data_IF_852797337926
#
_entry.id   IF_852797337926
#
_cell.length_a   1.000
_cell.length_b   1.000
_cell.length_c   1.000
_cell.angle_alpha   90.00
_cell.angle_beta   90.00
_cell.angle_gamma   90.00
#
_symmetry.space_group_name_H-M   'P 1'
#
loop_
_entity.id
_entity.type
_entity.pdbx_description
1 polymer ?
#
# COMPACT_ATOMS: atom_id res chain seq x y z
N UNK A 1 7.55 16.59 -13.98
CA UNK A 1 8.66 16.11 -12.87
C UNK A 1 9.32 15.06 -13.65
N UNK A 2 10.88 15.13 -12.99
CA UNK A 2 12.02 13.79 -12.85
C UNK A 2 11.55 12.74 -12.83
N UNK A 3 11.98 11.56 -13.29
CA UNK A 3 11.10 10.12 -13.03
C UNK A 3 12.29 10.06 -12.04
N UNK A 4 13.70 10.20 -12.44
CA UNK A 4 14.97 9.38 -11.20
C UNK A 4 14.81 9.91 -9.92
N UNK A 5 14.61 11.49 -10.35
CA UNK A 5 15.03 12.33 -9.02
C UNK A 5 13.69 11.95 -8.02
N UNK A 6 12.21 11.76 -8.46
CA UNK A 6 11.63 11.53 -7.86
C UNK A 6 11.53 9.66 -7.50
N UNK A 7 11.50 9.11 -8.03
CA UNK A 7 11.98 7.83 -7.64
C UNK A 7 13.03 7.83 -6.31
N UNK A 8 14.64 8.32 -6.40
CA UNK A 8 15.59 8.43 -5.33
C UNK A 8 15.03 9.43 -4.02
N UNK A 9 14.10 10.66 -4.16
CA UNK A 9 13.20 10.78 -3.15
C UNK A 9 12.47 9.68 -2.45
N UNK A 10 11.50 8.85 -3.68
CA UNK A 10 10.31 7.85 -2.62
C UNK A 10 11.30 6.86 -2.20
N UNK A 11 12.70 6.62 -2.48
CA UNK A 11 13.26 5.38 -1.78
C UNK A 11 13.80 6.26 -0.43
N UNK A 12 14.45 7.43 -0.46
CA UNK A 12 15.03 7.93 0.42
C UNK A 12 14.12 8.38 1.93
N UNK A 13 12.95 8.82 1.59
CA UNK A 13 11.35 8.92 2.60
C UNK A 13 10.67 7.67 3.01
N UNK A 14 10.18 6.88 1.63
CA UNK A 14 9.52 6.01 2.40
C UNK A 14 9.67 4.48 1.90
N UNK A 15 11.22 4.03 1.69
CA UNK A 15 11.76 3.05 2.10
C UNK A 15 12.84 3.04 2.74
N UNK A 16 14.07 3.56 3.12
CA UNK A 16 15.42 3.92 3.58
C UNK A 16 15.27 4.34 5.04
N UNK A 17 14.17 5.82 4.72
CA UNK A 17 14.17 6.52 6.18
C UNK A 17 12.68 6.40 6.40
N UNK A 18 12.01 5.01 6.78
CA UNK A 18 10.99 5.12 7.35
C UNK A 18 11.09 5.21 8.42
N UNK A 19 10.65 6.23 9.22
CA UNK A 19 10.08 6.08 10.56
C UNK A 19 9.79 5.30 11.25
N UNK A 20 10.20 5.00 12.89
CA UNK A 20 9.66 4.60 13.80
C UNK A 20 8.52 5.01 14.42
N UNK A 21 8.19 6.76 14.05
CA UNK A 21 7.69 7.49 14.23
C UNK A 21 6.03 7.73 13.57
N UNK A 22 6.00 6.95 12.38
CA UNK A 22 5.17 6.46 11.42
C UNK A 22 4.05 5.35 12.02
N UNK A 23 2.98 5.63 12.20
CA UNK A 23 1.66 5.01 12.99
C UNK A 23 1.21 4.02 12.38
N UNK A 24 2.13 2.30 12.55
CA UNK A 24 2.02 1.48 11.97
C UNK A 24 3.38 0.54 12.07
N UNK A 25 3.65 0.26 13.26
CA UNK A 25 4.94 -0.70 13.78
C UNK A 25 6.27 -0.64 13.43
N UNK A 26 7.12 -1.80 14.23
CA UNK A 26 8.17 -1.81 14.61
C UNK A 26 9.07 -1.46 13.19
N UNK A 27 9.81 -0.32 12.64
CA UNK A 27 10.44 -0.47 11.74
C UNK A 27 12.16 -0.52 12.65
N UNK A 28 12.37 -1.55 11.85
CA UNK A 28 13.54 -1.76 12.26
C UNK A 28 14.77 -2.05 11.15
N UNK A 29 16.07 -1.69 11.25
CA UNK A 29 16.99 -1.95 10.47
C UNK A 29 18.19 -2.96 11.22
N UNK A 30 18.19 -3.78 10.34
CA UNK A 30 18.51 -4.61 10.28
C UNK A 30 20.19 -4.97 9.35
N UNK A 31 21.49 -4.48 9.55
CA UNK A 31 22.23 -3.99 8.52
C UNK A 31 21.67 -3.05 7.34
N UNK A 32 22.00 -3.29 5.93
CA UNK A 32 21.24 -2.80 4.92
C UNK A 32 19.76 -3.96 4.36
N UNK A 33 19.41 -3.71 5.57
CA UNK A 33 17.82 -4.38 5.48
C UNK A 33 17.08 -3.30 6.22
N UNK A 34 15.87 -2.44 5.66
CA UNK A 34 14.48 -1.94 6.32
C UNK A 34 13.39 -2.74 6.53
N UNK A 35 12.99 -3.34 7.70
CA UNK A 35 11.80 -3.98 7.63
C UNK A 35 10.91 -3.30 8.73
N UNK A 36 9.58 -3.67 8.17
CA UNK A 36 8.71 -3.46 9.04
C UNK A 36 7.77 -4.52 9.93
N UNK A 37 7.94 -4.35 11.21
CA UNK A 37 7.08 -6.05 11.98
C UNK A 37 5.49 -4.59 12.56
N UNK A 38 4.40 -5.59 11.67
CA UNK A 38 3.17 -4.95 12.49
C UNK A 38 2.63 -5.84 13.91
N UNK A 39 1.80 -4.45 13.98
CA UNK A 39 1.24 -5.36 16.00
C UNK A 39 0.29 -6.90 14.81
N UNK A 40 -0.24 -7.72 15.89
CA UNK A 40 -0.42 -8.92 15.54
C UNK A 40 -2.26 -8.70 13.87
N UNK A 41 -2.03 -9.23 13.28
CA UNK A 41 -2.81 -9.18 12.20
C UNK A 41 -2.30 -7.76 11.27
N UNK A 42 -1.34 -7.32 11.54
CA UNK A 42 -0.98 -6.05 10.63
C UNK A 42 0.11 -6.61 9.73
N UNK A 43 0.29 -5.41 8.42
CA UNK A 43 1.31 -6.30 7.14
C UNK A 43 2.65 -6.27 8.02
N UNK A 44 3.74 -7.30 7.73
CA UNK A 44 4.61 -7.64 8.13
C UNK A 44 5.81 -7.05 6.68
N UNK A 45 6.75 -6.51 6.39
CA UNK A 45 7.58 -7.18 5.37
C UNK A 45 9.10 -5.95 5.32
N UNK A 46 9.95 -6.63 3.99
CA UNK A 46 11.10 -6.03 4.08
C UNK A 46 10.23 -4.71 2.87
N UNK A 47 10.81 -3.47 3.38
CA UNK A 47 10.34 -2.45 2.37
C UNK A 47 11.76 -1.88 1.73
N UNK A 48 12.95 -2.18 2.10
CA UNK A 48 14.41 -1.75 1.45
C UNK A 48 15.19 -2.19 1.89
N UNK A 49 16.53 -2.55 0.88
CA UNK A 49 17.60 -3.81 1.00
C UNK A 49 18.58 -2.77 0.20
N UNK A 50 19.72 -2.98 0.64
CA UNK A 50 20.78 -2.65 -0.32
C UNK A 50 21.97 -3.39 -0.31
N UNK A 51 21.38 -4.36 -0.90
CA UNK A 51 21.99 -5.25 -1.20
C UNK A 51 23.15 -5.69 -2.32
N UNK A 52 23.80 -7.06 -2.47
CA UNK A 52 24.61 -7.00 -4.14
C UNK A 52 24.62 -8.85 -3.77
N UNK A 53 25.26 -8.93 -4.77
CA UNK A 53 25.10 -10.56 -4.82
C UNK A 53 26.15 -11.30 -3.52
N UNK A 54 26.83 -11.14 -3.10
CA UNK A 54 27.65 -11.59 -1.76
C UNK A 54 27.16 -11.22 -0.32
N UNK A 55 25.93 -10.21 -0.57
CA UNK A 55 25.15 -10.12 0.74
C UNK A 55 24.05 -10.77 0.73
N UNK A 56 23.05 -10.82 -0.27
CA UNK A 56 21.74 -11.19 -0.28
C UNK A 56 21.37 -12.38 0.33
N UNK A 57 22.05 -13.52 0.00
CA UNK A 57 21.05 -14.96 0.49
C UNK A 57 21.62 -14.90 2.09
N UNK A 58 22.34 -13.87 2.70
CA UNK A 58 22.87 -14.20 3.94
C UNK A 58 21.77 -13.03 4.73
N UNK A 59 21.65 -11.92 4.19
CA UNK A 59 20.36 -10.88 4.14
C UNK A 59 19.14 -11.47 4.33
N UNK A 60 18.66 -12.51 3.04
CA UNK A 60 17.07 -12.84 3.24
C UNK A 60 16.76 -14.31 4.08
N UNK A 61 17.93 -15.25 4.27
CA UNK A 61 18.27 -16.02 5.27
C UNK A 61 17.90 -15.46 6.90
N UNK A 62 18.64 -14.57 6.98
CA UNK A 62 18.15 -13.91 8.63
C UNK A 62 16.65 -13.71 8.81
N UNK A 63 16.09 -12.62 7.20
CA UNK A 63 14.96 -12.22 7.31
C UNK A 63 13.95 -13.24 7.67
N UNK A 64 13.87 -14.45 6.86
CA UNK A 64 13.43 -15.47 7.28
C UNK A 64 13.25 -16.16 8.82
N UNK A 65 14.54 -16.45 8.95
CA UNK A 65 14.95 -16.44 10.61
C UNK A 65 13.74 -15.53 11.56
N UNK A 66 13.79 -14.40 11.47
CA UNK A 66 13.55 -13.53 12.20
C UNK A 66 12.20 -13.37 12.08
N UNK A 67 11.40 -13.51 11.28
CA UNK A 67 9.88 -13.60 10.71
C UNK A 67 9.20 -15.08 11.34
N UNK A 68 9.71 -15.92 10.94
CA UNK A 68 9.56 -17.30 11.23
C UNK A 68 9.56 -17.73 12.66
N UNK A 69 10.77 -17.01 13.58
CA UNK A 69 11.18 -16.96 15.22
C UNK A 69 9.83 -16.64 16.30
N UNK A 70 8.96 -15.42 15.31
CA UNK A 70 7.53 -14.92 15.64
C UNK A 70 6.29 -15.47 14.99
N UNK A 71 6.39 -16.71 14.27
CA UNK A 71 5.22 -16.90 13.53
C UNK A 71 4.45 -15.72 12.77
N UNK A 72 5.59 -15.12 12.05
CA UNK A 72 4.65 -14.44 11.24
C UNK A 72 4.89 -14.56 9.49
N UNK A 73 4.13 -14.76 8.93
CA UNK A 73 3.72 -14.05 7.64
C UNK A 73 4.49 -12.86 7.26
N UNK A 74 5.30 -12.58 6.23
CA UNK A 74 5.98 -11.48 5.36
C UNK A 74 6.20 -11.33 4.12
N UNK A 75 6.12 -9.82 3.44
CA UNK A 75 6.70 -9.81 2.58
C UNK A 75 7.97 -9.49 2.11
N UNK A 76 8.28 -9.40 0.90
CA UNK A 76 9.60 -9.08 0.45
C UNK A 76 8.99 -7.87 -0.54
N UNK A 77 8.84 -6.98 -0.71
CA UNK A 77 8.45 -5.76 -1.34
C UNK A 77 9.54 -5.60 -2.90
N UNK A 78 9.71 -6.41 -3.81
CA UNK A 78 11.18 -6.10 -4.55
C UNK A 78 10.61 -5.23 -5.73
N UNK A 79 11.37 -4.38 -5.95
CA UNK A 79 11.43 -3.29 -7.02
C UNK A 79 12.67 -3.38 -7.97
N UNK A 80 11.86 -3.76 -9.29
CA UNK A 80 12.90 -3.99 -10.86
C UNK A 80 13.60 -3.57 -10.80
N UNK A 81 14.63 -2.62 -9.89
CA UNK A 81 16.01 -1.77 -9.86
C UNK A 81 16.43 -2.17 -9.17
N UNK A 82 16.32 -3.41 -7.70
CA UNK A 82 16.65 -3.45 -6.29
C UNK A 82 18.10 -4.62 -6.81
N UNK A 83 18.96 -4.47 -6.18
CA UNK A 83 19.91 -5.15 -5.89
C UNK A 83 19.97 -6.27 -5.29
N UNK A 84 20.82 -7.81 -5.56
CA UNK A 84 21.57 -8.11 -7.08
C UNK A 84 19.78 -8.32 -7.86
N UNK A 85 20.02 -7.81 -8.88
CA UNK A 85 19.38 -7.85 -10.43
C UNK A 85 18.30 -9.52 -10.63
N UNK A 86 19.48 -10.85 -10.09
CA UNK A 86 18.90 -12.35 -9.46
C UNK A 86 17.55 -12.33 -8.24
N UNK A 87 17.45 -10.96 -7.26
CA UNK A 87 17.02 -11.08 -6.22
C UNK A 87 15.33 -11.41 -5.92
N UNK A 88 15.20 -11.35 -7.05
CA UNK A 88 13.60 -12.09 -7.23
C UNK A 88 13.98 -13.66 -7.18
N UNK A 89 14.98 -14.53 -8.15
CA UNK A 89 15.41 -15.89 -8.11
C UNK A 89 15.67 -16.43 -6.58
N UNK A 90 16.74 -15.39 -6.27
CA UNK A 90 16.84 -15.92 -4.48
C UNK A 90 15.76 -15.99 -3.78
N UNK A 91 15.16 -14.87 -3.92
CA UNK A 91 13.70 -15.14 -3.19
C UNK A 91 12.64 -16.44 -2.63
N UNK A 92 12.62 -16.81 -4.44
CA UNK A 92 12.11 -18.28 -4.59
C UNK A 92 12.74 -19.26 -4.38
N UNK A 93 14.02 -19.31 -4.15
CA UNK A 93 14.76 -20.42 -3.74
C UNK A 93 14.88 -20.51 -2.21
N UNK A 94 14.75 -19.12 -1.78
CA UNK A 94 14.59 -18.86 0.05
C UNK A 94 12.87 -19.61 0.37
N UNK A 95 12.03 -19.97 -0.68
CA UNK A 95 10.74 -20.55 -0.32
C UNK A 95 9.62 -19.27 -0.39
N UNK A 96 10.27 -17.73 -1.20
CA UNK A 96 8.42 -17.49 -1.38
C UNK A 96 8.31 -17.32 -2.77
N UNK A 97 6.99 -16.95 -2.39
CA UNK A 97 5.98 -17.21 -3.45
C UNK A 97 5.59 -15.87 -3.89
N UNK A 98 5.84 -15.33 -5.46
CA UNK A 98 5.50 -13.89 -6.16
C UNK A 98 3.84 -13.81 -6.38
N UNK A 99 4.27 -12.76 -5.99
CA UNK A 99 1.88 -12.45 -6.32
C UNK A 99 2.68 -11.81 -7.33
N UNK A 100 1.08 -11.03 -8.35
CA UNK A 100 1.42 -10.22 -9.39
C UNK A 100 1.97 -9.01 -9.23
N UNK A 101 2.61 -8.86 -10.02
CA UNK A 101 3.39 -7.30 -10.66
C UNK A 101 2.53 -6.09 -10.35
N UNK A 102 3.21 -5.10 -9.96
CA UNK A 102 2.36 -3.73 -9.84
C UNK A 102 3.52 -3.40 -10.42
N UNK A 103 2.70 -1.78 -10.33
CA UNK A 103 4.14 -0.50 -10.87
C UNK A 103 3.68 0.00 -9.86
N UNK A 104 5.09 1.19 -9.29
CA UNK A 104 5.20 2.10 -8.86
C UNK A 104 4.42 3.07 -9.66
N UNK A 105 3.82 3.85 -8.92
CA UNK A 105 3.06 5.07 -10.00
C UNK A 105 3.52 6.48 -8.92
N UNK A 106 3.90 7.16 -9.31
CA UNK A 106 3.75 8.85 -8.61
C UNK A 106 3.60 9.96 -9.75
N UNK A 107 3.32 11.31 -8.93
CA UNK A 107 2.42 12.15 -9.35
C UNK A 107 2.54 13.63 -8.81
N UNK A 108 3.11 14.41 -9.36
CA UNK A 108 3.43 15.80 -8.26
C UNK A 108 1.55 16.58 -8.59
N UNK A 109 1.45 16.57 -7.26
CA UNK A 109 -0.23 17.38 -7.03
C UNK A 109 -0.40 18.25 -7.21
N UNK A 110 0.02 19.17 -7.73
CA UNK A 110 -0.45 20.29 -8.26
C UNK A 110 -0.77 20.07 -9.84
N UNK A 111 -0.24 18.86 -10.73
CA UNK A 111 -0.62 18.77 -11.66
C UNK A 111 -1.36 17.84 -12.00
N UNK A 112 -2.26 17.50 -11.01
CA UNK A 112 -3.54 16.65 -10.61
C UNK A 112 -4.63 17.49 -10.84
N UNK A 113 -5.97 16.58 -11.49
CA UNK A 113 -6.74 17.00 -11.58
C UNK A 113 -7.62 17.36 -10.05
N UNK A 114 -7.63 18.20 -9.76
CA UNK A 114 -8.22 18.07 -7.84
C UNK A 114 -9.69 18.44 -8.18
N UNK A 115 -10.71 19.07 -9.17
CA UNK A 115 -11.97 19.18 -9.25
C UNK A 115 -12.56 17.98 -9.11
N UNK A 116 -13.64 17.90 -8.28
CA UNK A 116 -14.31 16.51 -8.09
C UNK A 116 -15.80 16.41 -8.88
N UNK A 117 -15.98 16.18 -10.14
CA UNK A 117 -17.19 16.18 -10.67
C UNK A 117 -17.79 14.38 -10.14
N UNK A 118 -18.52 14.56 -9.38
CA UNK A 118 -19.94 13.01 -8.86
C UNK A 118 -20.65 13.02 -9.94
N UNK A 119 -20.70 11.58 -10.43
CA UNK A 119 -21.96 10.93 -10.94
C UNK A 119 -22.96 11.67 -10.00
N UNK A 120 -24.32 11.26 -11.10
CA UNK A 120 -25.31 11.88 -10.42
C UNK A 120 -25.75 10.36 -9.23
N UNK A 121 -26.71 10.90 -8.35
CA UNK A 121 -26.89 10.11 -7.26
C UNK A 121 -25.18 9.71 -6.67
N UNK A 122 -24.29 9.81 -7.01
CA UNK A 122 -23.47 9.78 -6.17
C UNK A 122 -22.44 10.56 -4.85
N UNK A 123 -22.56 10.32 -3.95
CA UNK A 123 -21.69 11.01 -2.61
C UNK A 123 -20.60 10.28 -2.41
N UNK A 124 -19.76 11.30 -1.57
CA UNK A 124 -18.37 10.66 -1.15
C UNK A 124 -18.55 11.50 0.58
N UNK A 125 -18.52 9.83 1.59
CA UNK A 125 -18.30 10.10 3.16
C UNK A 125 -16.99 10.27 3.39
N UNK A 126 -16.66 11.00 4.20
CA UNK A 126 -15.80 10.65 5.11
C UNK A 126 -15.61 9.68 5.89
N UNK A 127 -14.65 8.52 6.27
CA UNK A 127 -14.93 7.65 7.35
C UNK A 127 -14.06 8.39 8.56
N UNK A 128 -14.47 8.48 9.42
CA UNK A 128 -13.91 8.44 11.36
C UNK A 128 -14.51 7.90 12.28
N UNK A 129 -15.54 6.94 12.07
CA UNK A 129 -15.83 5.90 12.78
C UNK A 129 -16.08 5.13 12.55
N UNK A 130 -16.38 3.70 13.44
CA UNK A 130 -16.39 2.44 13.01
C UNK A 130 -17.68 1.74 12.06
N UNK A 131 -18.35 2.57 12.02
CA UNK A 131 -19.49 2.25 10.61
C UNK A 131 -19.67 2.64 9.45
N UNK A 132 -18.29 3.39 9.36
CA UNK A 132 -17.66 4.13 8.35
C UNK A 132 -16.75 2.97 8.30
N UNK A 133 -16.29 2.57 8.70
CA UNK A 133 -15.13 1.41 8.56
C UNK A 133 -16.20 -0.01 7.91
N UNK A 134 -16.88 -0.14 8.18
CA UNK A 134 -18.11 -1.42 8.04
C UNK A 134 -18.38 -1.11 6.42
N UNK A 135 -18.54 0.20 6.10
CA UNK A 135 -19.18 0.64 4.63
C UNK A 135 -17.94 0.33 3.99
N UNK A 136 -16.57 0.86 4.38
CA UNK A 136 -15.65 0.97 3.58
C UNK A 136 -15.09 -0.62 3.17
N UNK A 137 -15.10 -1.70 4.13
CA UNK A 137 -14.89 -3.42 3.97
C UNK A 137 -15.53 -3.25 2.82
N UNK A 138 -17.17 -3.58 3.36
CA UNK A 138 -18.26 -3.50 2.32
C UNK A 138 -17.94 -3.43 0.58
N UNK A 139 -17.78 -2.14 0.96
CA UNK A 139 -17.10 -1.58 -0.48
C UNK A 139 -15.98 -2.39 -1.22
N UNK A 140 -14.55 -2.79 -0.29
CA UNK A 140 -13.81 -3.41 -0.17
C UNK A 140 -14.41 -4.83 -1.24
N UNK A 141 -14.71 -5.11 -0.20
CA UNK A 141 -14.92 -6.81 -0.36
C UNK A 141 -16.16 -7.18 -1.57
N UNK A 142 -17.20 -6.45 -1.88
CA UNK A 142 -17.76 -6.25 -3.22
C UNK A 142 -17.05 -5.65 -4.20
N UNK A 143 -15.99 -5.11 -4.36
CA UNK A 143 -15.16 -4.79 -5.49
C UNK A 143 -14.01 -6.26 -5.98
N UNK A 144 -13.54 -6.74 -4.92
CA UNK A 144 -12.01 -7.42 -5.15
C UNK A 144 -12.55 -8.94 -5.18
N UNK A 145 -13.94 -9.30 -4.35
CA UNK A 145 -14.53 -10.57 -4.27
C UNK A 145 -13.70 -11.00 -3.01
N UNK A 146 -13.21 -10.52 -2.57
CA UNK A 146 -12.40 -11.21 -1.17
C UNK A 146 -13.17 -10.87 0.46
N UNK A 147 -12.82 -11.62 1.66
CA UNK A 147 -13.24 -11.09 3.00
C UNK A 147 -12.08 -10.11 3.36
N UNK A 148 -13.27 -8.77 3.89
CA UNK A 148 -12.58 -7.88 4.13
C UNK A 148 -12.22 -7.78 5.56
N UNK A 149 -12.98 -8.65 6.93
CA UNK A 149 -12.55 -9.04 7.61
C UNK A 149 -11.40 -8.64 8.43
N UNK A 150 -10.38 -8.78 7.70
CA UNK A 150 -8.96 -8.51 8.57
C UNK A 150 -8.58 -7.32 7.77
N UNK A 151 -9.56 -6.56 7.02
CA UNK A 151 -9.14 -4.61 6.86
C UNK A 151 -9.85 -4.52 7.31
N UNK A 152 -10.95 -4.62 7.72
CA UNK A 152 -11.67 -3.79 8.71
C UNK A 152 -11.19 -4.22 10.41
N UNK A 153 -10.70 -5.12 10.49
CA UNK A 153 -10.05 -4.93 11.76
C UNK A 153 -8.99 -3.78 12.01
N UNK A 154 -7.87 -3.96 10.89
CA UNK A 154 -6.85 -3.24 10.86
C UNK A 154 -7.09 -1.65 11.06
N UNK A 155 -8.46 -1.49 10.06
CA UNK A 155 -8.97 -0.02 9.95
C UNK A 155 -9.52 0.69 11.26
N UNK A 156 -9.85 -0.50 11.86
CA UNK A 156 -10.42 -0.14 13.19
C UNK A 156 -9.62 0.17 14.03
N UNK A 157 -8.22 -0.69 14.36
CA UNK A 157 -7.15 -0.20 15.10
C UNK A 157 -6.42 0.47 14.67
N UNK A 158 -6.44 1.16 13.28
CA UNK A 158 -5.65 2.17 12.82
C UNK A 158 -6.29 3.13 13.28
N UNK A 159 -7.46 3.60 13.37
CA UNK A 159 -8.26 4.79 13.36
C UNK A 159 -8.33 5.14 15.05
N UNK A 160 -8.35 4.15 15.72
CA UNK A 160 -8.65 4.17 17.12
C UNK A 160 -7.22 4.60 17.39
N UNK A 161 -5.67 4.71 17.17
CA UNK A 161 -4.36 4.56 17.43
C UNK A 161 -4.19 6.00 16.79
N UNK A 162 -4.30 6.49 15.49
CA UNK A 162 -3.98 7.63 14.59
C UNK A 162 -5.13 7.79 13.60
N UNK A 163 -6.18 8.10 14.36
CA UNK A 163 -6.70 8.76 13.48
C UNK A 163 -6.80 10.04 12.10
N UNK A 164 -5.28 10.70 12.25
CA UNK A 164 -4.86 11.71 11.66
C UNK A 164 -3.92 11.39 10.17
N UNK A 165 -3.46 9.90 10.05
CA UNK A 165 -2.47 9.82 9.40
C UNK A 165 -2.94 8.97 8.48
N UNK A 166 -4.52 8.35 8.49
CA UNK A 166 -5.52 7.91 7.53
C UNK A 166 -6.68 8.66 7.06
N UNK A 167 -6.85 8.85 6.06
CA UNK A 167 -7.77 9.55 5.23
C UNK A 167 -8.51 8.46 4.26
N UNK A 168 -9.75 7.89 4.95
CA UNK A 168 -10.49 6.94 4.45
C UNK A 168 -11.86 7.73 3.62
N UNK A 169 -11.98 7.29 2.51
CA UNK A 169 -13.69 7.65 1.60
C UNK A 169 -14.13 6.81 1.11
N UNK A 170 -15.46 6.38 1.22
CA UNK A 170 -16.26 5.93 0.75
C UNK A 170 -17.02 6.70 -0.12
N UNK A 171 -17.51 5.94 -1.39
CA UNK A 171 -19.05 6.28 -2.21
C UNK A 171 -19.97 5.77 -1.93
N UNK A 172 -20.55 6.72 -1.85
CA UNK A 172 -21.92 5.78 -1.67
C UNK A 172 -23.35 6.51 -2.64
N UNK A 173 -23.72 5.09 -3.15
CA UNK A 173 -25.34 5.28 -4.30
C UNK A 173 -26.38 4.95 -3.17
N UNK A 174 -27.15 6.30 -2.87
CA UNK A 174 -28.47 6.15 -1.22
C UNK A 174 -27.15 6.04 -0.37
N UNK A 175 -28.08 4.69 0.20
CA UNK A 175 -27.24 4.02 1.90
C UNK A 175 -26.27 2.41 0.88
N UNK A 176 -25.90 2.79 -0.22
CA UNK A 176 -25.18 1.11 -0.96
C UNK A 176 -23.61 1.68 -1.07
N UNK A 177 -23.10 1.54 -0.18
CA UNK A 177 -21.54 1.46 -0.68
C UNK A 177 -20.82 1.06 -2.23
N UNK A 178 -20.46 1.47 -2.80
CA UNK A 178 -19.86 1.70 -4.74
C UNK A 178 -18.55 1.72 -4.74
N UNK A 179 -18.13 2.20 -4.02
CA UNK A 179 -16.02 2.50 -4.17
C UNK A 179 -15.79 2.83 -2.63
N UNK A 180 -14.50 2.25 -1.83
CA UNK A 180 -13.89 2.69 -1.37
C UNK A 180 -12.61 2.88 -1.67
N UNK A 181 -11.47 3.86 -0.76
CA UNK A 181 -10.08 3.73 -0.69
C UNK A 181 -9.53 4.36 0.37
N UNK A 182 -8.70 3.90 0.09
CA UNK A 182 -7.95 5.13 1.47
C UNK A 182 -6.44 5.53 1.23
N UNK A 183 -5.94 6.90 1.88
CA UNK A 183 -4.95 7.37 1.66
C UNK A 183 -4.09 7.44 3.22
N UNK A 184 -2.41 7.24 3.13
CA UNK A 184 -1.67 7.38 4.23
C UNK A 184 -1.09 8.87 4.13
N UNK A 185 -0.72 9.37 5.11
CA UNK A 185 0.04 10.64 4.86
C UNK A 185 1.09 10.49 5.75
N UNK A 186 2.54 10.90 5.29
CA UNK A 186 3.91 10.23 5.97
C UNK A 186 4.63 11.54 6.02
N UNK A 187 4.19 12.29 7.48
CA UNK A 187 4.15 13.62 8.14
C UNK A 187 6.03 13.29 8.18
N UNK A 188 6.46 14.59 8.07
CA UNK A 188 8.16 14.59 7.46
C UNK A 188 8.72 14.15 6.15
N UNK A 189 7.75 14.03 5.18
CA UNK A 189 8.24 13.31 3.97
C UNK A 189 7.72 14.03 2.70
N UNK A 190 7.66 14.14 1.46
CA UNK A 190 6.77 14.80 0.20
C UNK A 190 5.96 14.18 -0.26
N UNK A 191 5.58 12.92 0.67
CA UNK A 191 4.80 11.66 -0.15
C UNK A 191 3.09 11.28 0.98
N UNK A 192 2.45 11.59 -0.08
CA UNK A 192 0.90 10.44 0.35
C UNK A 192 0.78 9.12 -0.21
N UNK A 193 0.16 8.73 0.31
CA UNK A 193 -0.04 7.05 -0.09
C UNK A 193 -1.15 6.75 -0.44
N UNK A 194 -1.77 6.26 -1.58
CA UNK A 194 -3.03 6.03 -2.13
C UNK A 194 -2.94 4.55 -2.06
N UNK A 195 -4.09 4.18 -1.13
CA UNK A 195 -4.47 1.85 -0.84
C UNK A 195 -5.58 1.83 -1.02
N UNK A 196 -6.35 0.88 -1.73
CA UNK A 196 -7.15 0.43 -1.39
C UNK A 196 -8.52 0.66 -2.42
N UNK A 197 -7.86 1.36 -3.49
CA UNK A 197 -8.66 2.02 -4.41
C UNK A 197 -9.91 1.08 -5.12
N UNK A 198 -11.17 0.71 -4.79
CA UNK A 198 -11.98 0.03 -5.55
C UNK A 198 -13.09 0.29 -5.30
N UNK A 199 -13.96 -0.12 -6.94
CA UNK A 199 -15.09 0.33 -7.40
C UNK A 199 -15.95 -1.26 -7.85
N UNK A 200 -16.76 -1.10 -6.98
CA UNK A 200 -17.79 -2.72 -7.06
C UNK A 200 -18.06 -2.18 -8.62
N UNK A 201 -18.20 -3.89 -8.98
CA UNK A 201 -18.38 -4.31 -10.83
C UNK A 201 -19.37 -3.36 -11.32
N UNK A 202 -20.77 -3.40 -11.00
CA UNK A 202 -21.57 -3.11 -11.41
C UNK A 202 -21.67 -1.10 -11.63
N UNK A 203 -21.04 -0.65 -10.44
CA UNK A 203 -20.75 1.09 -10.64
C UNK A 203 -19.39 1.07 -11.15
N UNK A 204 -18.75 0.32 -12.46
CA UNK A 204 -17.54 0.63 -13.03
C UNK A 204 -17.78 1.54 -14.09
N UNK A 205 -16.84 2.28 -14.69
CA UNK A 205 -17.08 3.23 -15.76
C UNK A 205 -17.83 4.69 -15.76
N UNK A 206 -17.96 4.59 -14.25
CA UNK A 206 -19.05 5.80 -14.23
C UNK A 206 -18.64 6.96 -13.47
N UNK A 207 -16.95 6.99 -13.80
CA UNK A 207 -15.96 8.17 -13.40
C UNK A 207 -15.95 7.90 -11.48
N UNK A 208 -16.71 7.22 -10.56
CA UNK A 208 -16.30 6.94 -9.62
C UNK A 208 -15.06 7.02 -9.24
N UNK A 209 -14.20 5.89 -9.60
CA UNK A 209 -12.71 5.78 -9.14
C UNK A 209 -11.71 6.97 -9.30
N UNK A 210 -12.18 7.86 -10.24
CA UNK A 210 -11.70 9.19 -10.64
C UNK A 210 -11.72 10.26 -9.90
N UNK A 211 -12.85 10.31 -9.96
CA UNK A 211 -13.75 11.43 -8.48
C UNK A 211 -12.99 10.86 -7.05
N UNK A 212 -12.61 9.95 -6.71
CA UNK A 212 -12.36 9.19 -5.63
C UNK A 212 -10.66 9.43 -5.77
N UNK A 213 -9.69 9.94 -6.83
CA UNK A 213 -8.82 10.23 -6.77
C UNK A 213 -8.49 11.17 -6.90
N UNK A 214 -9.43 12.28 -7.48
CA UNK A 214 -9.43 13.86 -6.99
C UNK A 214 -9.62 14.07 -5.47
N UNK A 215 -10.92 13.58 -5.44
CA UNK A 215 -10.64 14.21 -3.71
C UNK A 215 -9.28 14.01 -3.14
N UNK A 216 -9.14 12.67 -3.32
CA UNK A 216 -7.51 12.28 -2.50
C UNK A 216 -6.54 13.24 -2.64
N UNK A 217 -6.32 13.51 -3.98
CA UNK A 217 -5.06 14.77 -4.46
C UNK A 217 -5.09 16.12 -4.00
N UNK A 218 -6.86 16.52 -3.82
CA UNK A 218 -7.01 17.91 -3.04
C UNK A 218 -7.17 17.67 -1.99
N UNK A 219 -7.02 16.78 -0.93
CA UNK A 219 -7.12 16.59 0.73
C UNK A 219 -5.40 16.60 1.22
N UNK A 220 -4.24 15.61 0.03
CA UNK A 220 -3.52 15.45 0.19
C UNK A 220 -2.29 17.13 -0.34
N UNK A 221 -3.01 17.43 -1.05
CA UNK A 221 -2.32 18.83 -1.55
C UNK A 221 -2.47 20.09 -0.54
N UNK A 222 -4.46 20.16 -0.29
CA UNK A 222 -4.61 20.39 1.00
C UNK A 222 -3.42 20.80 2.64
N UNK A 223 -3.17 19.29 2.75
CA UNK A 223 -2.61 19.00 3.74
C UNK A 223 -1.05 19.34 3.14
N UNK A 224 -0.60 19.83 2.25
CA UNK A 224 0.88 20.47 2.02
C UNK A 224 1.87 19.08 1.24
N UNK A 225 1.43 18.10 0.93
CA UNK A 225 2.17 17.08 0.14
C UNK A 225 2.40 17.62 -1.23
N UNK A 226 3.67 17.18 -1.59
CA UNK A 226 4.12 17.49 -2.72
C UNK A 226 3.72 16.45 -3.94
N UNK A 227 3.75 14.64 -3.06
CA UNK A 227 3.45 13.86 -3.95
C UNK A 227 2.64 12.77 -4.00
N UNK A 228 1.30 11.93 -5.00
CA UNK A 228 1.06 10.88 -4.53
C UNK A 228 1.60 9.64 -4.97
N UNK A 229 1.75 8.99 -4.67
CA UNK A 229 2.47 7.32 -5.18
C UNK A 229 1.59 6.39 -4.46
N UNK A 230 1.55 5.34 -5.40
CA UNK A 230 0.65 4.27 -5.16
C UNK A 230 1.35 2.79 -6.38
N UNK A 231 0.80 1.98 -5.40
CA UNK A 231 1.27 0.79 -6.84
C UNK A 231 -0.20 -0.08 -7.60
N UNK A 232 0.13 0.09 -8.33
CA UNK A 232 -1.10 0.04 -9.52
C UNK A 232 -0.71 -1.25 -10.07
N UNK A 233 -2.02 -1.72 -10.06
CA UNK A 233 -2.65 -3.31 -10.65
C UNK A 233 -2.15 -2.99 -12.27
N UNK A 234 -2.07 -3.77 -13.18
CA UNK A 234 -2.50 -3.38 -14.30
C UNK A 234 -3.87 -3.23 -14.80
N UNK A 235 -5.02 -3.15 -14.08
CA UNK A 235 -6.24 -2.95 -14.22
C UNK A 235 -6.08 -1.05 -14.20
N UNK A 236 -5.44 -0.65 -12.93
CA UNK A 236 -5.63 0.97 -11.99
C UNK A 236 -4.62 1.34 -13.04
N UNK A 237 -3.36 1.01 -13.61
CA UNK A 237 -2.01 1.73 -13.99
C UNK A 237 -2.79 2.52 -15.11
N UNK A 238 -3.45 2.27 -16.44
CA UNK A 238 -4.01 2.92 -17.09
C UNK A 238 -4.88 3.81 -16.89
N UNK A 239 -5.62 3.91 -16.33
CA UNK A 239 -6.27 4.87 -15.40
C UNK A 239 -5.52 6.15 -14.82
N UNK A 240 -4.92 5.79 -14.16
CA UNK A 240 -3.86 6.52 -13.41
C UNK A 240 -2.81 7.17 -14.11
N UNK A 241 -2.28 6.57 -15.58
CA UNK A 241 -1.35 7.29 -16.11
C UNK A 241 -2.22 8.23 -17.08
N UNK A 242 -3.87 8.27 -17.26
CA UNK A 242 -4.52 9.24 -18.10
C UNK A 242 -4.95 10.38 -16.76
N UNK A 243 -4.50 10.02 -15.71
CA UNK A 243 -4.57 11.33 -14.60
C UNK A 243 -3.46 12.13 -14.28
N UNK A 244 -2.29 11.73 -14.69
CA UNK A 244 -1.11 12.11 -14.71
C UNK A 244 0.15 11.80 -13.80
N UNK A 245 -0.42 10.28 -13.42
CA UNK A 245 0.53 9.28 -12.63
C UNK A 245 1.71 8.80 -13.78
N UNK A 246 2.91 8.80 -13.49
CA UNK A 246 3.70 8.44 -14.15
C UNK A 246 4.50 7.05 -13.60
N UNK A 247 4.81 6.19 -14.75
CA UNK A 247 5.25 4.73 -13.99
C UNK A 247 6.33 5.01 -13.84
N UNK A 248 7.01 4.47 -12.63
CA UNK A 248 8.67 4.82 -11.72
C UNK A 248 9.15 3.39 -11.98
N UNK A 249 8.36 2.18 -11.67
CA UNK A 249 9.38 0.94 -11.27
C UNK A 249 8.01 -0.45 -11.45
N UNK A 250 8.62 -1.24 -12.24
CA UNK A 250 7.82 -2.58 -11.49
C UNK A 250 8.30 -3.08 -10.29
N UNK A 251 7.05 -3.46 -9.69
CA UNK A 251 6.94 -4.03 -8.36
C UNK A 251 6.68 -5.65 -8.50
N UNK A 252 7.33 -6.43 -7.53
CA UNK A 252 6.91 -7.61 -7.16
C UNK A 252 6.69 -8.22 -5.92
N UNK A 253 5.41 -8.29 -5.07
CA UNK A 253 5.54 -8.74 -3.54
C UNK A 253 5.60 -9.71 -3.79
N UNK A 254 6.78 -10.27 -2.87
CA UNK A 254 7.27 -11.61 -2.76
C UNK A 254 6.52 -12.24 -1.48
N UNK A 255 5.88 -13.45 -0.90
CA UNK A 255 5.65 -13.42 0.66
C UNK A 255 6.17 -14.84 0.61
N UNK A 256 6.42 -14.84 1.84
CA UNK A 256 7.19 -16.06 2.69
C UNK A 256 5.47 -16.41 3.75
N UNK A 257 5.26 -17.72 3.55
CA UNK A 257 4.19 -17.97 4.70
C UNK A 257 4.87 -18.71 5.71
N UNK A 258 4.64 -18.29 7.06
CA UNK A 258 5.05 -19.07 8.01
C UNK A 258 4.51 -20.42 8.09
N UNK A 259 5.07 -21.87 7.97
CA UNK A 259 4.30 -22.62 7.97
C UNK A 259 4.25 -23.55 10.04
N UNK A 260 2.70 -23.21 9.92
CA UNK A 260 2.50 -23.77 11.20
C UNK A 260 2.96 -25.18 11.43
N UNK A 261 3.61 -25.57 12.07
CA UNK A 261 3.51 -27.18 12.18
C UNK A 261 2.35 -27.38 12.26
N UNK A 262 1.69 -28.66 11.72
CA UNK A 262 -0.31 -29.02 12.64
C UNK A 262 0.56 -29.43 13.75
N UNK A 263 -0.27 -29.13 14.13
CA UNK A 263 -0.90 -29.55 15.72
C UNK A 263 -0.15 -31.24 16.03
N UNK A 264 0.94 -31.48 16.60
CA UNK A 264 1.02 -32.75 17.04
C UNK A 264 0.43 -33.50 18.55
N UNK A 265 -1.09 -33.32 17.98
CA UNK A 265 -1.48 -33.43 19.23
C UNK A 265 -1.34 -35.37 19.70
N UNK A 266 -0.89 -35.19 20.66
CA UNK A 266 -0.85 -37.03 21.39
C UNK A 266 -1.69 -37.70 21.15
#
# INVERSE_FOLDING_TARGET
>A
MDHDEVLGLFDRQLRQGVSADDPGAGVERSGDVVRQGGADGEWNGVVWSGLDAATADAAIAEQVRHFTALARDFEWKLYAYDQPHDLGARLRAAGFTPEPEETLMAAEIRDLPTDVELPEGIRLETVTDPAGVELLADAHEQAFGTSSSRLREQLLAQLARTPDSVFMTVAMAGDQPVSGARMELHPGTDFASLWGGGTVAAWRGRGIYRALIAHRARLAGASGYRFLQVDASSRSRPILSRLGFAALSITTPYVYEHRSRPDQRP
#
